data_IF_370236293441
#
_entry.id   IF_370236293441
#
_cell.length_a   1.000
_cell.length_b   1.000
_cell.length_c   1.000
_cell.angle_alpha   90.00
_cell.angle_beta   90.00
_cell.angle_gamma   90.00
#
_symmetry.space_group_name_H-M   'P 1'
#
loop_
_entity.id
_entity.type
_entity.pdbx_description
1 polymer ?
#
# COMPACT_ATOMS: atom_id res chain seq x y z
N UNK A 1 -17.50 -6.61 7.21
CA UNK A 1 -17.65 -6.84 5.66
C UNK A 1 -17.43 -5.63 4.67
N UNK A 2 -18.38 -5.41 4.59
CA UNK A 2 -18.60 -3.87 3.47
C UNK A 2 -16.81 -3.07 3.22
N UNK A 3 -16.17 -2.67 4.25
CA UNK A 3 -14.82 -1.86 3.81
C UNK A 3 -13.99 -2.53 3.20
N UNK A 4 -13.80 -4.11 3.71
CA UNK A 4 -12.82 -4.89 2.89
C UNK A 4 -13.20 -5.15 1.51
N UNK A 5 -14.26 -5.48 1.37
CA UNK A 5 -14.90 -5.72 0.01
C UNK A 5 -14.65 -4.26 -1.13
N UNK A 6 -14.94 -3.40 -0.89
CA UNK A 6 -14.83 -2.41 -1.54
C UNK A 6 -13.47 -1.81 -1.50
N UNK A 7 -12.56 -2.11 -0.47
CA UNK A 7 -11.08 -1.73 -0.44
C UNK A 7 -10.54 -3.19 -1.66
N UNK A 8 -11.00 -4.31 -1.85
CA UNK A 8 -10.36 -5.29 -2.32
C UNK A 8 -10.76 -5.03 -3.96
N UNK A 9 -11.85 -4.32 -4.58
CA UNK A 9 -12.38 -4.22 -5.57
C UNK A 9 -11.31 -3.09 -6.34
N UNK A 10 -11.19 -2.13 -5.09
CA UNK A 10 -10.64 -0.66 -5.15
C UNK A 10 -8.90 -1.11 -5.95
N UNK A 11 -8.72 -2.02 -5.07
CA UNK A 11 -7.33 -2.72 -5.34
C UNK A 11 -5.95 -1.90 -4.85
N UNK A 12 -6.59 -1.62 -3.71
CA UNK A 12 -5.99 -0.86 -2.65
C UNK A 12 -5.41 -1.08 -1.12
N UNK A 13 -6.28 -2.68 -1.38
CA UNK A 13 -5.94 -3.56 0.13
C UNK A 13 -6.55 -2.60 1.01
N UNK A 14 -6.85 -1.45 1.25
CA UNK A 14 -8.34 -1.04 2.35
C UNK A 14 -7.68 -0.49 3.15
N UNK A 15 -6.20 0.21 3.60
CA UNK A 15 -5.60 0.66 4.18
C UNK A 15 -6.13 2.05 4.09
N UNK A 16 -6.48 2.38 2.64
CA UNK A 16 -7.24 4.08 2.60
C UNK A 16 -8.28 4.52 3.26
N UNK A 17 -9.13 3.47 3.76
CA UNK A 17 -10.34 3.50 4.16
C UNK A 17 -9.99 3.30 5.89
N UNK A 18 -9.34 2.34 6.26
CA UNK A 18 -9.19 1.59 7.62
C UNK A 18 -8.47 2.53 8.13
N UNK A 19 -6.80 3.06 7.99
CA UNK A 19 -6.18 4.58 8.84
C UNK A 19 -6.97 5.34 8.89
N UNK A 20 -8.13 6.04 8.08
CA UNK A 20 -8.87 7.13 8.82
C UNK A 20 -9.68 7.05 9.79
N UNK A 21 -10.64 5.83 9.68
CA UNK A 21 -11.69 5.33 10.47
C UNK A 21 -10.39 4.90 11.70
N UNK A 22 -9.75 4.42 12.20
CA UNK A 22 -8.90 3.77 13.05
C UNK A 22 -8.41 5.55 13.96
N UNK A 23 -7.67 6.06 13.43
CA UNK A 23 -7.76 7.51 13.67
C UNK A 23 -8.65 8.15 14.22
N UNK A 24 -9.83 8.21 13.60
CA UNK A 24 -10.88 9.50 13.69
C UNK A 24 -11.74 8.74 15.18
N UNK A 25 -11.95 7.66 15.16
CA UNK A 25 -12.10 6.84 16.59
C UNK A 25 -11.48 6.59 17.64
N UNK A 26 -10.31 6.93 17.47
CA UNK A 26 -9.21 6.69 18.79
C UNK A 26 -8.30 6.06 19.02
N UNK A 27 -8.78 4.30 18.40
CA UNK A 27 -8.51 3.57 18.65
C UNK A 27 -7.15 3.19 18.36
N UNK A 28 -6.38 3.58 17.71
CA UNK A 28 -4.85 3.58 18.00
C UNK A 28 -4.32 4.51 16.95
N UNK A 29 -2.81 4.67 17.50
CA UNK A 29 -2.14 6.10 17.57
C UNK A 29 -1.49 5.85 15.58
N UNK A 30 -0.92 6.55 14.72
CA UNK A 30 -0.63 7.08 13.74
C UNK A 30 0.51 5.44 13.44
N UNK A 31 1.44 5.13 13.96
CA UNK A 31 2.23 4.18 14.17
C UNK A 31 1.34 2.95 13.96
N UNK A 32 0.66 2.70 15.11
CA UNK A 32 -0.17 1.35 15.49
C UNK A 32 -1.15 1.28 13.88
N UNK A 33 -2.28 2.21 13.89
CA UNK A 33 -2.90 2.49 12.89
C UNK A 33 -2.14 1.75 10.96
N UNK A 34 -0.78 2.13 11.07
CA UNK A 34 -0.01 1.61 9.74
C UNK A 34 0.33 0.05 9.63
N UNK A 35 0.78 -0.42 11.23
CA UNK A 35 1.58 -1.75 11.52
C UNK A 35 -0.15 -2.55 10.79
N UNK A 36 -0.95 -1.95 11.54
CA UNK A 36 -2.70 -2.94 11.12
C UNK A 36 -2.97 -2.76 9.75
N UNK A 37 -2.37 -1.85 9.29
CA UNK A 37 -3.16 -1.53 7.63
C UNK A 37 -2.37 -2.42 6.73
N UNK A 38 -1.15 -2.13 7.31
CA UNK A 38 0.12 -3.28 5.99
C UNK A 38 -0.23 -4.67 6.36
N UNK A 39 -0.58 -5.09 7.82
CA UNK A 39 -1.14 -6.53 8.06
C UNK A 39 -2.40 -6.59 7.07
N UNK A 40 -3.59 -5.87 7.25
CA UNK A 40 -4.93 -6.43 6.11
C UNK A 40 -4.30 -6.10 4.81
N UNK A 41 -4.01 -4.98 4.30
CA UNK A 41 -3.12 -4.96 2.89
C UNK A 41 -2.66 -6.56 2.55
N UNK A 42 -1.89 -7.06 3.39
CA UNK A 42 -0.84 -8.12 2.71
C UNK A 42 -2.26 -9.68 2.58
N UNK A 43 -2.92 -9.54 3.97
CA UNK A 43 -4.08 -10.28 4.03
C UNK A 43 -4.72 -10.41 2.36
N UNK A 44 -5.12 -9.39 1.99
CA UNK A 44 -6.35 -9.00 1.22
C UNK A 44 -5.32 -9.32 -0.10
N UNK A 45 -3.92 -8.73 -0.08
CA UNK A 45 -3.47 -9.14 -1.31
C UNK A 45 -3.43 -10.57 -1.39
N UNK A 46 -3.02 -11.55 -0.64
CA UNK A 46 -2.70 -12.84 -0.48
C UNK A 46 -3.68 -13.75 -1.15
N UNK A 47 -5.84 -13.47 -0.36
CA UNK A 47 -6.30 -13.60 -0.61
C UNK A 47 -6.90 -13.33 -2.24
N UNK A 48 -6.49 -12.10 -2.37
CA UNK A 48 -6.64 -11.91 -4.50
C UNK A 48 -5.58 -12.74 -5.12
N UNK A 49 -4.83 -12.55 -4.73
CA UNK A 49 -3.53 -13.84 -5.67
C UNK A 49 -3.85 -15.57 -5.55
N UNK A 50 -4.63 -15.88 -4.29
CA UNK A 50 -4.97 -17.04 -3.85
C UNK A 50 -6.54 -17.17 -5.13
N UNK A 51 -7.19 -16.35 -4.78
CA UNK A 51 -8.59 -16.12 -6.10
C UNK A 51 -8.09 -16.07 -7.31
N UNK A 52 -7.48 -15.06 -7.92
CA UNK A 52 -6.67 -15.02 -9.28
C UNK A 52 -6.00 -16.42 -9.47
N UNK A 53 -5.13 -17.32 -8.64
CA UNK A 53 -5.01 -18.62 -9.44
C UNK A 53 -5.69 -19.47 -9.81
N UNK A 54 -6.99 -19.45 -9.76
CA UNK A 54 -7.88 -20.17 -10.43
C UNK A 54 -7.95 -19.51 -11.83
N UNK A 55 -7.85 -18.12 -12.06
CA UNK A 55 -7.86 -17.37 -13.50
C UNK A 55 -6.85 -17.46 -14.25
N UNK A 56 -5.13 -17.48 -13.70
CA UNK A 56 -3.92 -17.34 -13.97
C UNK A 56 -3.85 -18.87 -15.34
N UNK A 57 -3.64 -18.85 -16.11
CA UNK A 57 -3.26 -20.22 -17.08
C UNK A 57 -1.98 -20.23 -17.35
N UNK A 58 -0.77 -19.57 -17.12
CA UNK A 58 0.02 -19.36 -16.75
C UNK A 58 0.93 -18.43 -16.34
N UNK A 59 1.74 -18.50 -15.47
CA UNK A 59 2.56 -17.68 -14.65
C UNK A 59 4.18 -17.01 -15.71
N UNK A 60 3.93 -15.62 -15.82
CA UNK A 60 5.04 -15.31 -16.69
C UNK A 60 6.30 -16.05 -15.80
N UNK A 61 7.72 -16.65 -16.50
CA UNK A 61 9.41 -17.13 -16.34
C UNK A 61 9.74 -16.47 -15.45
N UNK A 62 9.96 -14.60 -15.59
CA UNK A 62 10.17 -13.53 -15.13
C UNK A 62 9.34 -13.43 -14.03
N UNK A 63 8.85 -13.58 -13.41
CA UNK A 63 7.85 -13.52 -12.28
C UNK A 63 9.06 -13.79 -11.22
N UNK A 64 9.51 -14.35 -10.81
CA UNK A 64 10.65 -14.50 -10.07
C UNK A 64 11.67 -13.60 -10.00
N UNK A 65 11.98 -12.87 -10.79
CA UNK A 65 13.11 -11.81 -10.79
C UNK A 65 12.13 -10.93 -10.30
N UNK A 66 11.39 -9.99 -10.78
CA UNK A 66 10.11 -9.19 -10.09
C UNK A 66 10.13 -9.61 -8.70
N UNK A 67 9.58 -10.69 -8.23
CA UNK A 67 9.53 -10.85 -6.60
C UNK A 67 10.72 -10.39 -5.76
N UNK A 68 12.04 -10.83 -6.67
CA UNK A 68 13.34 -10.95 -5.95
C UNK A 68 13.30 -8.96 -6.00
N UNK A 69 13.20 -8.29 -6.92
CA UNK A 69 13.35 -7.16 -7.24
C UNK A 69 12.34 -5.72 -6.17
N UNK A 70 10.98 -7.15 -6.24
CA UNK A 70 10.07 -6.20 -5.23
C UNK A 70 10.71 -6.51 -3.85
N UNK A 71 11.31 -7.19 -3.38
CA UNK A 71 11.65 -7.42 -2.31
C UNK A 71 13.00 -7.14 -1.48
N UNK A 72 13.88 -6.65 -2.74
CA UNK A 72 15.13 -5.93 -2.45
C UNK A 72 15.01 -4.27 -2.02
N UNK A 73 14.12 -4.12 -3.36
CA UNK A 73 13.71 -3.05 -3.18
C UNK A 73 13.15 -1.98 -1.98
N UNK A 74 11.60 -3.29 -1.92
CA UNK A 74 11.36 -3.39 -0.02
C UNK A 74 12.10 -3.31 1.11
N UNK A 75 13.29 -3.89 0.68
CA UNK A 75 13.60 -4.21 2.04
C UNK A 75 15.12 -2.80 2.07
N UNK A 76 15.52 -2.37 1.21
CA UNK A 76 16.50 -1.18 0.74
C UNK A 76 15.33 0.13 0.96
N UNK A 77 14.37 -0.07 0.40
CA UNK A 77 13.67 1.26 0.86
C UNK A 77 13.06 1.69 2.24
N UNK A 78 12.49 0.28 2.54
CA UNK A 78 12.18 0.49 4.31
C UNK A 78 13.28 0.96 5.17
N UNK A 79 14.34 0.37 4.90
CA UNK A 79 16.02 0.96 5.69
C UNK A 79 16.33 2.14 5.70
N UNK A 80 16.34 2.71 3.97
CA UNK A 80 16.42 4.07 3.72
C UNK A 80 14.89 5.21 4.68
N UNK A 81 13.56 4.69 4.83
CA UNK A 81 12.79 5.24 4.78
C UNK A 81 13.07 5.70 6.22
N UNK A 82 13.30 4.82 6.80
CA UNK A 82 13.70 4.80 8.69
C UNK A 82 14.70 5.48 8.87
N UNK A 83 16.31 5.73 8.52
CA UNK A 83 17.34 6.47 8.51
C UNK A 83 17.07 7.89 7.67
N UNK A 84 16.83 7.93 6.63
CA UNK A 84 16.56 9.09 6.27
C UNK A 84 15.35 10.50 6.17
N UNK A 85 14.43 10.07 7.66
CA UNK A 85 13.47 11.04 7.78
C UNK A 85 13.86 12.37 7.99
N UNK A 86 14.41 13.27 6.44
CA UNK A 86 14.71 14.47 7.24
C UNK A 86 13.42 15.56 6.49
N UNK A 87 13.22 16.54 7.34
CA UNK A 87 12.02 17.52 6.64
C UNK A 87 12.24 17.68 5.17
N UNK A 88 13.49 17.84 4.28
CA UNK A 88 13.16 17.63 2.94
C UNK A 88 12.69 16.43 2.41
N UNK A 89 12.83 15.03 3.18
CA UNK A 89 12.02 14.09 2.41
C UNK A 89 10.62 13.94 2.47
N UNK A 90 10.07 14.89 3.81
CA UNK A 90 8.69 14.72 3.79
C UNK A 90 8.02 15.94 3.09
N UNK A 91 8.58 16.99 2.98
CA UNK A 91 8.38 18.20 1.70
C UNK A 91 8.22 17.37 0.71
N UNK A 92 9.57 17.10 0.09
CA UNK A 92 9.18 16.41 -1.43
C UNK A 92 8.05 14.77 -1.53
N UNK A 93 7.78 14.46 -0.35
CA UNK A 93 6.68 13.84 -0.47
C UNK A 93 4.89 14.66 -0.61
N UNK A 94 4.85 15.64 0.24
CA UNK A 94 3.73 15.99 0.30
C UNK A 94 3.83 16.80 -1.30
N UNK A 95 4.92 17.55 -1.85
CA UNK A 95 4.89 18.29 -3.38
C UNK A 95 4.52 16.84 -4.31
N UNK A 96 5.01 15.78 -4.05
CA UNK A 96 4.60 14.58 -4.95
C UNK A 96 3.04 14.04 -4.69
N UNK A 97 2.83 14.40 -3.61
CA UNK A 97 1.10 14.02 -3.05
C UNK A 97 0.28 14.92 -3.83
N UNK A 98 0.52 16.07 -3.75
CA UNK A 98 -0.24 17.25 -4.38
C UNK A 98 -0.47 17.16 -5.73
N UNK A 99 0.77 17.12 -6.52
CA UNK A 99 0.95 16.51 -7.94
C UNK A 99 -0.25 15.30 -8.25
N UNK A 100 -0.07 14.08 -7.40
CA UNK A 100 -0.58 13.05 -7.77
C UNK A 100 -2.08 13.52 -7.55
N UNK A 101 -2.38 13.87 -6.44
CA UNK A 101 -4.45 14.63 -6.32
C UNK A 101 -4.45 15.27 -7.26
N UNK A 102 -3.38 16.29 -8.02
CA UNK A 102 -4.02 17.44 -9.11
C UNK A 102 -4.67 16.50 -10.01
N UNK A 103 -3.19 15.59 -10.47
CA UNK A 103 -3.49 14.41 -11.52
C UNK A 103 -4.86 13.79 -11.29
N UNK A 104 -5.38 13.49 -10.37
CA UNK A 104 -6.67 12.31 -10.01
C UNK A 104 -7.64 13.38 -10.11
N UNK A 105 -7.79 14.53 -10.06
CA UNK A 105 -8.95 15.16 -10.52
C UNK A 105 -9.12 16.12 -11.61
N UNK A 106 -7.89 15.17 -12.73
CA UNK A 106 -7.99 15.45 -13.89
C UNK A 106 -7.46 16.88 -14.64
N UNK A 107 -6.91 17.50 -13.71
CA UNK A 107 -6.00 19.10 -13.76
C UNK A 107 -4.78 18.23 -15.48
N UNK A 108 -4.94 17.40 -15.44
CA UNK A 108 -4.37 16.20 -16.73
C UNK A 108 -4.29 15.18 -16.97
#
# INVERSE_FOLDING_TARGET
>A
MGIGLLSGLTGTGGGIFLSPLLLFMGWSDTRTASGIVAAFILCNSFAGLLGNIASVQALPAELPLYAGAVFLGGLIGTTFGLRLASPAILKALGVVLVIAALKMLGVY
#
